data_IF_396599679881
#
_entry.id   IF_396599679881
#
_cell.length_a   1.000
_cell.length_b   1.000
_cell.length_c   1.000
_cell.angle_alpha   90.00
_cell.angle_beta   90.00
_cell.angle_gamma   90.00
#
_symmetry.space_group_name_H-M   'P 1'
#
loop_
_entity.id
_entity.type
_entity.pdbx_description
1 polymer ?
#
# COMPACT_ATOMS: atom_id res chain seq x y z
N UNK A 1 -7.31 -11.81 4.65
CA UNK A 1 -7.03 -11.36 3.36
C UNK A 1 -8.06 -12.11 2.38
N UNK A 2 -8.23 -11.53 1.78
CA UNK A 2 -9.08 -12.04 0.71
C UNK A 2 -8.06 -12.87 -0.36
N UNK A 3 -8.43 -13.72 -1.37
CA UNK A 3 -7.89 -14.88 -2.04
C UNK A 3 -9.15 -15.83 -2.52
N UNK A 4 -8.33 -16.83 -3.59
CA UNK A 4 -9.15 -18.02 -4.51
C UNK A 4 -9.72 -18.70 -3.43
N UNK A 5 -11.01 -19.12 -3.35
CA UNK A 5 -11.48 -20.21 -3.02
C UNK A 5 -11.70 -21.29 -3.86
N UNK A 6 -11.14 -22.95 -3.69
CA UNK A 6 -11.75 -24.11 -4.14
C UNK A 6 -12.56 -24.44 -4.06
N UNK A 7 -13.78 -25.14 -4.14
CA UNK A 7 -15.14 -25.76 -3.88
C UNK A 7 -14.71 -27.28 -4.54
N UNK A 8 -14.75 -28.29 -3.71
CA UNK A 8 -14.58 -29.23 -4.53
C UNK A 8 -16.30 -30.16 -4.08
N UNK A 9 -16.56 -30.21 -5.05
CA UNK A 9 -17.83 -30.73 -5.13
C UNK A 9 -17.73 -32.33 -5.52
N UNK A 10 -17.96 -32.87 -4.04
CA UNK A 10 -18.67 -34.62 -4.41
C UNK A 10 -19.47 -34.95 -5.38
N UNK A 11 -19.03 -35.94 -6.65
CA UNK A 11 -20.47 -36.64 -7.61
C UNK A 11 -21.64 -36.91 -6.86
N UNK A 12 -21.53 -37.27 -5.61
CA UNK A 12 -22.44 -37.75 -4.93
C UNK A 12 -23.84 -36.74 -4.45
N UNK A 13 -22.66 -35.57 -4.01
CA UNK A 13 -23.13 -34.15 -3.41
C UNK A 13 -24.02 -33.38 -4.83
N UNK A 14 -23.30 -33.75 -6.22
CA UNK A 14 -24.21 -32.94 -7.19
C UNK A 14 -25.41 -33.69 -7.85
N UNK A 15 -25.55 -35.06 -7.68
CA UNK A 15 -26.47 -35.90 -8.30
C UNK A 15 -27.62 -36.09 -6.40
N UNK A 16 -27.53 -36.08 -5.61
CA UNK A 16 -28.17 -35.72 -4.92
C UNK A 16 -29.59 -35.10 -5.06
N UNK A 17 -30.62 -35.28 -4.16
CA UNK A 17 -31.89 -34.71 -3.70
C UNK A 17 -31.68 -34.06 -2.51
N UNK A 18 -31.55 -32.26 -2.22
CA UNK A 18 -31.84 -32.14 -1.34
C UNK A 18 -32.38 -31.25 -1.09
N UNK A 19 -33.38 -30.71 -0.08
CA UNK A 19 -34.47 -29.79 0.21
C UNK A 19 -33.75 -28.46 0.29
N UNK A 20 -34.11 -27.02 -0.45
CA UNK A 20 -33.20 -25.82 -0.67
C UNK A 20 -33.32 -24.64 0.58
N UNK A 21 -33.44 -25.09 1.84
CA UNK A 21 -33.25 -24.10 2.55
C UNK A 21 -31.90 -23.04 2.75
N UNK A 22 -31.71 -21.61 2.23
CA UNK A 22 -31.57 -21.21 2.21
C UNK A 22 -30.91 -20.85 3.78
N UNK A 23 -29.67 -21.09 4.25
CA UNK A 23 -29.18 -20.81 5.97
C UNK A 23 -27.88 -20.32 5.51
N UNK A 24 -27.71 -19.14 6.57
CA UNK A 24 -26.28 -18.71 6.78
C UNK A 24 -24.94 -19.49 7.30
N UNK A 25 -24.34 -19.50 7.03
CA UNK A 25 -23.19 -20.19 7.28
C UNK A 25 -22.34 -19.15 8.37
N UNK A 26 -22.08 -19.48 9.39
CA UNK A 26 -21.48 -18.35 10.29
C UNK A 26 -20.07 -19.24 10.97
N UNK A 27 -20.33 -20.12 10.19
CA UNK A 27 -18.80 -21.14 10.97
C UNK A 27 -18.31 -21.98 9.80
N UNK A 28 -16.94 -21.49 9.00
CA UNK A 28 -16.52 -22.82 8.59
C UNK A 28 -15.17 -23.69 9.54
N UNK A 29 -15.12 -24.33 9.30
CA UNK A 29 -13.94 -25.81 10.36
C UNK A 29 -12.75 -25.07 9.94
N UNK A 30 -12.08 -24.53 11.00
CA UNK A 30 -10.62 -24.49 10.64
C UNK A 30 -10.33 -23.20 9.99
N UNK A 31 -11.22 -21.94 9.36
CA UNK A 31 -11.18 -20.91 8.88
C UNK A 31 -11.29 -19.44 9.66
N UNK A 32 -10.44 -19.47 10.09
CA UNK A 32 -10.11 -18.08 10.79
C UNK A 32 -9.34 -16.41 10.83
N UNK A 33 -10.77 -16.33 9.53
CA UNK A 33 -10.11 -14.77 8.87
C UNK A 33 -8.96 -13.54 9.76
N UNK A 34 -9.36 -13.72 11.16
CA UNK A 34 -9.05 -12.71 11.85
C UNK A 34 -8.37 -13.14 13.11
N UNK A 35 -7.01 -13.01 13.05
CA UNK A 35 -6.15 -13.67 14.31
C UNK A 35 -6.84 -13.07 15.32
N UNK A 36 -6.51 -13.56 16.61
CA UNK A 36 -6.53 -12.64 18.04
C UNK A 36 -5.72 -12.12 18.07
N UNK A 37 -5.62 -10.76 18.48
CA UNK A 37 -4.57 -9.66 18.96
C UNK A 37 -4.32 -10.48 20.10
N UNK A 38 -2.82 -10.33 19.99
CA UNK A 38 -1.91 -10.42 21.57
C UNK A 38 -1.91 -8.98 22.03
N UNK A 39 -2.55 -8.89 23.29
CA UNK A 39 -1.94 -7.70 24.01
C UNK A 39 -0.47 -7.58 24.07
N UNK A 40 0.20 -8.82 24.33
CA UNK A 40 1.34 -8.69 25.05
C UNK A 40 2.30 -7.95 23.76
N UNK A 41 1.90 -8.36 22.61
CA UNK A 41 2.76 -7.83 21.11
C UNK A 41 2.44 -6.35 20.87
N UNK A 42 1.08 -6.21 21.24
CA UNK A 42 0.95 -4.39 21.12
C UNK A 42 1.72 -3.90 22.37
N UNK A 43 1.85 -4.08 23.59
CA UNK A 43 2.47 -3.65 24.40
C UNK A 43 3.82 -3.32 24.11
N UNK A 44 4.27 -4.43 23.67
CA UNK A 44 5.95 -4.29 23.12
C UNK A 44 5.92 -3.21 22.16
N UNK A 45 4.80 -3.48 21.10
CA UNK A 45 4.88 -2.45 20.03
C UNK A 45 4.98 -1.23 20.30
N UNK A 46 4.26 -0.90 20.99
CA UNK A 46 4.27 0.97 21.61
C UNK A 46 5.77 0.77 22.29
N UNK A 47 6.02 -0.23 23.21
CA UNK A 47 7.18 0.40 24.04
C UNK A 47 8.35 0.35 22.75
N UNK A 48 8.40 -0.21 21.68
CA UNK A 48 9.54 0.06 20.79
C UNK A 48 9.23 1.23 20.45
N UNK A 49 8.27 1.66 19.49
CA UNK A 49 8.03 3.37 19.50
C UNK A 49 8.12 4.01 20.00
N UNK A 50 7.87 3.87 21.70
CA UNK A 50 8.08 4.68 22.41
C UNK A 50 9.68 5.16 22.83
N UNK A 51 10.73 4.19 22.25
CA UNK A 51 11.69 4.17 22.02
C UNK A 51 12.76 4.25 21.27
N UNK A 52 12.24 4.51 20.21
CA UNK A 52 12.91 4.88 18.80
C UNK A 52 13.15 5.98 18.37
N UNK A 53 14.45 6.57 18.13
CA UNK A 53 14.91 7.69 17.70
C UNK A 53 14.71 8.30 16.05
N UNK A 54 14.85 6.83 15.40
CA UNK A 54 14.13 6.93 14.03
C UNK A 54 13.19 6.07 13.46
N UNK A 55 11.92 5.87 13.70
CA UNK A 55 10.97 5.42 13.26
C UNK A 55 10.66 5.40 11.73
N UNK A 56 10.55 4.72 10.96
CA UNK A 56 9.67 4.53 10.21
C UNK A 56 8.65 3.84 9.61
N UNK A 57 7.51 3.98 9.09
CA UNK A 57 6.33 3.04 9.12
C UNK A 57 6.12 2.74 6.94
N UNK A 58 5.90 1.86 6.94
CA UNK A 58 5.78 1.30 5.90
C UNK A 58 4.09 0.97 5.53
N UNK A 59 3.27 1.73 4.81
CA UNK A 59 2.21 1.88 4.65
C UNK A 59 1.99 0.56 3.41
N UNK A 60 1.27 -0.44 3.34
CA UNK A 60 0.72 -1.22 2.63
C UNK A 60 -0.63 -1.53 2.50
N UNK A 61 -1.20 -2.11 1.56
CA UNK A 61 -2.43 -2.41 0.77
C UNK A 61 -3.10 -2.81 1.99
N UNK A 62 -2.63 -3.46 3.05
CA UNK A 62 -3.18 -4.21 4.23
C UNK A 62 -4.34 -2.84 5.27
N UNK A 63 -3.71 -1.32 5.24
CA UNK A 63 -4.13 -0.64 5.79
C UNK A 63 -5.74 0.09 4.67
N UNK A 64 -5.58 -0.01 3.58
CA UNK A 64 -6.86 0.16 2.39
C UNK A 64 -7.93 -0.81 2.29
N UNK A 65 -7.16 -2.38 2.75
CA UNK A 65 -7.81 -3.49 3.00
C UNK A 65 -8.95 -3.38 4.30
N UNK A 66 -8.25 -3.04 5.33
CA UNK A 66 -8.96 -2.79 6.25
C UNK A 66 -9.64 -1.57 6.88
N UNK A 67 -9.43 -0.31 6.29
CA UNK A 67 -10.22 0.46 6.04
C UNK A 67 -9.66 0.88 7.21
N UNK A 68 -8.32 1.53 7.43
CA UNK A 68 -7.43 1.85 8.85
C UNK A 68 -6.88 3.00 8.74
N UNK A 69 -7.41 4.15 7.50
CA UNK A 69 -6.88 4.98 7.46
C UNK A 69 -6.80 5.99 8.48
N UNK A 70 -7.93 6.60 9.25
CA UNK A 70 -7.89 7.23 10.31
C UNK A 70 -7.16 6.68 11.76
N UNK A 71 -6.92 5.30 11.61
CA UNK A 71 -5.78 4.86 12.79
C UNK A 71 -4.30 4.90 12.39
N UNK A 72 -4.01 4.72 11.52
CA UNK A 72 -3.18 5.18 10.21
C UNK A 72 -2.46 6.59 10.90
N UNK A 73 -3.29 7.50 10.38
CA UNK A 73 -3.23 8.80 10.70
C UNK A 73 -3.05 9.35 12.34
N UNK A 74 -3.45 8.57 13.20
CA UNK A 74 -3.85 8.98 15.09
C UNK A 74 -2.21 8.31 15.37
N UNK A 75 -1.73 7.10 14.83
CA UNK A 75 -0.61 6.88 15.15
C UNK A 75 0.57 7.92 14.67
N UNK A 76 0.89 8.37 13.08
CA UNK A 76 1.51 8.85 12.82
C UNK A 76 1.90 10.17 13.31
N UNK A 77 0.33 10.80 13.94
CA UNK A 77 0.59 12.47 14.30
C UNK A 77 0.97 12.17 15.62
N UNK A 78 0.67 11.34 16.71
CA UNK A 78 1.01 10.98 18.11
C UNK A 78 2.40 10.68 18.35
N UNK A 79 3.23 9.89 17.14
CA UNK A 79 4.22 9.60 17.25
C UNK A 79 5.20 9.84 16.32
N UNK A 80 4.94 11.09 15.29
CA UNK A 80 5.26 11.94 14.88
C UNK A 80 6.58 10.95 13.64
N UNK A 81 5.40 10.05 13.17
CA UNK A 81 6.47 8.84 12.36
C UNK A 81 6.28 8.87 10.80
N UNK A 82 7.36 9.19 9.93
CA UNK A 82 7.07 9.59 8.39
C UNK A 82 6.84 8.14 8.10
N UNK A 83 5.92 7.93 7.03
CA UNK A 83 5.50 6.90 6.71
C UNK A 83 6.21 7.03 4.92
N UNK A 84 6.61 6.20 4.43
CA UNK A 84 6.65 5.37 3.35
C UNK A 84 5.72 4.44 2.39
N UNK A 85 5.10 4.55 1.58
CA UNK A 85 3.74 3.87 0.73
C UNK A 85 4.42 3.17 0.05
N UNK A 86 4.20 1.59 0.20
CA UNK A 86 4.23 0.66 -1.35
C UNK A 86 3.53 1.47 -2.01
N UNK A 87 3.62 0.43 -3.25
CA UNK A 87 2.99 0.45 -4.08
C UNK A 87 1.30 0.66 -4.02
N UNK A 88 1.06 -0.63 -3.55
CA UNK A 88 -0.60 -0.82 -3.16
C UNK A 88 -0.82 -0.05 -1.93
N UNK A 89 -0.14 0.47 -0.81
CA UNK A 89 -0.35 1.95 -0.26
C UNK A 89 -0.43 3.16 -0.51
N UNK A 90 -0.16 4.00 -1.70
CA UNK A 90 0.31 4.64 -2.45
C UNK A 90 -1.37 6.08 -2.21
N UNK A 91 -2.59 5.70 -1.89
CA UNK A 91 -3.36 6.61 -1.44
C UNK A 91 -3.89 6.14 -0.04
N UNK A 92 -3.18 5.09 1.03
CA UNK A 92 -3.20 5.38 2.27
C UNK A 92 -3.21 7.01 2.96
N UNK A 93 -2.33 7.63 2.09
CA UNK A 93 -1.72 8.78 2.76
C UNK A 93 -2.33 9.96 1.53
N UNK A 94 -2.84 10.89 1.71
CA UNK A 94 -2.80 12.67 0.91
C UNK A 94 -1.36 12.33 0.61
N UNK A 95 -1.02 12.99 -1.07
CA UNK A 95 0.21 12.70 -1.33
C UNK A 95 1.04 14.04 -0.67
N UNK A 96 0.77 14.77 -0.22
CA UNK A 96 1.25 16.34 0.36
C UNK A 96 0.89 16.27 1.83
N UNK A 97 0.68 15.22 2.44
CA UNK A 97 0.43 14.88 3.48
C UNK A 97 2.12 15.10 4.29
N UNK A 98 1.95 16.11 5.62
CA UNK A 98 3.70 16.56 5.78
C UNK A 98 4.36 15.33 6.26
N UNK A 99 3.77 14.07 6.97
CA UNK A 99 4.66 12.66 7.21
C UNK A 99 4.75 12.13 5.64
N UNK A 100 4.03 12.07 4.92
CA UNK A 100 4.34 11.24 4.04
C UNK A 100 5.71 11.61 3.32
N UNK A 101 6.56 11.08 3.15
CA UNK A 101 7.81 10.41 2.65
C UNK A 101 8.03 10.21 0.89
N UNK A 102 6.64 9.60 0.92
CA UNK A 102 6.69 9.36 -1.05
C UNK A 102 6.36 7.74 -1.09
N UNK A 103 6.61 7.06 -2.30
CA UNK A 103 6.67 5.79 -2.40
C UNK A 103 8.39 5.43 -2.26
N UNK A 104 8.05 4.22 -2.00
CA UNK A 104 9.58 3.28 -1.09
C UNK A 104 9.11 1.94 -2.38
N UNK A 105 10.49 1.51 -2.29
CA UNK A 105 11.23 0.27 -3.51
C UNK A 105 11.53 0.52 -4.96
N UNK A 106 11.07 -0.99 -5.94
CA UNK A 106 12.36 -0.25 -7.33
C UNK A 106 11.61 1.40 -7.63
N UNK A 107 10.79 1.11 -7.99
CA UNK A 107 10.45 2.48 -8.84
C UNK A 107 9.84 3.82 -7.74
N UNK A 108 10.01 3.37 -6.52
CA UNK A 108 9.89 4.71 -5.39
C UNK A 108 10.89 5.50 -5.15
N UNK A 109 10.33 6.54 -4.70
CA UNK A 109 11.53 7.82 -4.29
C UNK A 109 12.71 7.56 -3.86
N UNK A 110 13.66 8.47 -3.53
CA UNK A 110 15.11 8.17 -2.98
C UNK A 110 15.13 8.40 -1.52
N UNK A 111 14.47 9.64 -0.88
CA UNK A 111 14.56 9.68 0.31
C UNK A 111 14.10 8.24 0.92
N UNK A 112 12.65 7.61 0.98
CA UNK A 112 12.02 6.64 1.66
C UNK A 112 12.83 5.54 1.65
N UNK A 113 13.55 5.22 0.01
CA UNK A 113 14.30 4.22 -0.04
C UNK A 113 15.72 4.32 0.91
N UNK A 114 16.50 5.19 1.06
CA UNK A 114 17.69 5.13 1.65
C UNK A 114 17.78 5.57 2.89
N UNK A 115 16.25 6.16 3.68
CA UNK A 115 15.95 6.02 4.67
C UNK A 115 15.87 4.78 5.50
N UNK A 116 15.13 4.29 4.66
CA UNK A 116 14.99 2.79 4.88
C UNK A 116 16.14 1.89 5.62
N UNK A 117 17.13 1.81 4.88
CA UNK A 117 19.04 1.78 5.52
C UNK A 117 19.49 2.82 6.92
N UNK A 118 18.63 3.70 7.58
CA UNK A 118 19.15 4.68 8.30
C UNK A 118 18.05 4.54 9.51
N UNK A 119 16.97 3.97 9.76
CA UNK A 119 15.80 3.82 10.74
C UNK A 119 16.60 2.81 11.78
N UNK A 120 15.54 3.26 13.02
CA UNK A 120 16.21 2.51 13.84
C UNK A 120 15.02 1.45 14.38
N UNK A 121 14.13 1.67 13.94
CA UNK A 121 12.84 0.90 14.08
C UNK A 121 12.13 1.01 12.74
N UNK A 122 12.21 -0.13 11.71
CA UNK A 122 10.88 -0.55 11.07
C UNK A 122 9.70 -1.20 11.22
N UNK A 123 8.33 -0.26 10.71
CA UNK A 123 7.29 -0.69 11.46
C UNK A 123 5.90 -0.92 10.36
N UNK A 124 6.36 -2.23 9.63
CA UNK A 124 5.41 -2.30 8.34
C UNK A 124 4.38 -3.04 8.54
N UNK A 125 3.26 -2.08 7.99
CA UNK A 125 1.80 -1.92 8.55
C UNK A 125 0.98 -2.94 7.25
N UNK A 126 0.22 -4.02 6.98
CA UNK A 126 -0.22 -4.68 5.73
C UNK A 126 0.34 -4.55 4.51
N UNK A 127 1.42 -5.21 4.42
CA UNK A 127 2.56 -5.30 3.95
C UNK A 127 3.15 -6.41 3.72
N UNK A 128 3.70 -7.27 2.61
CA UNK A 128 4.37 -8.88 2.81
C UNK A 128 6.35 -8.49 2.46
N UNK A 129 6.92 -7.42 2.72
CA UNK A 129 8.38 -7.64 2.61
C UNK A 129 8.75 -7.69 0.87
N UNK A 130 7.96 -7.95 0.12
CA UNK A 130 7.94 -7.82 -1.17
C UNK A 130 9.42 -7.51 -2.29
N UNK A 131 9.99 -8.10 -2.93
CA UNK A 131 11.06 -7.72 -3.61
C UNK A 131 11.18 -6.95 -4.08
N UNK A 132 10.40 -6.39 -4.61
CA UNK A 132 9.85 -5.21 -5.10
C UNK A 132 10.53 -3.68 -4.32
N UNK A 133 9.58 -4.25 -3.20
CA UNK A 133 10.36 -3.25 -2.28
C UNK A 133 12.20 -3.67 -1.54
N UNK A 134 11.96 -4.57 -0.97
CA UNK A 134 12.89 -4.80 -0.22
C UNK A 134 14.61 -4.70 -0.86
N UNK A 135 14.63 -5.70 -2.27
CA UNK A 135 15.69 -5.73 -3.21
C UNK A 135 16.22 -6.91 -2.38
N UNK A 136 17.92 -6.25 -2.18
CA UNK A 136 18.81 -7.31 -2.01
C UNK A 136 18.52 -7.64 -0.01
N UNK A 137 17.69 -8.32 0.31
CA UNK A 137 17.49 -9.21 1.82
C UNK A 137 18.69 -9.01 2.80
N UNK A 138 19.69 -9.28 1.63
CA UNK A 138 20.60 -9.09 2.77
C UNK A 138 21.60 -7.64 2.85
N UNK A 139 21.52 -6.49 2.19
CA UNK A 139 21.31 -5.14 2.77
C UNK A 139 20.36 -4.72 3.37
N UNK A 140 19.13 -5.03 3.37
CA UNK A 140 18.03 -4.53 3.33
C UNK A 140 17.68 -4.15 4.59
N UNK A 141 17.61 -2.90 5.85
CA UNK A 141 16.92 -2.75 6.86
C UNK A 141 17.66 -3.29 8.27
N UNK A 142 19.11 -4.07 8.06
CA UNK A 142 20.01 -4.61 9.38
C UNK A 142 19.75 -4.41 10.31
N UNK A 143 20.22 -2.79 10.71
CA UNK A 143 20.03 -1.91 11.57
C UNK A 143 18.83 -1.84 12.48
N UNK A 144 17.80 -2.32 11.61
CA UNK A 144 16.06 -1.87 12.21
C UNK A 144 15.91 -2.91 13.14
N UNK A 145 15.64 -2.95 14.54
CA UNK A 145 14.46 -3.70 14.72
C UNK A 145 13.40 -3.23 13.75
N UNK A 146 12.65 -4.71 13.56
CA UNK A 146 11.14 -4.84 12.47
C UNK A 146 9.86 -5.09 13.56
N UNK A 147 8.55 -4.27 13.43
CA UNK A 147 7.48 -4.69 13.75
C UNK A 147 6.65 -4.84 12.59
N UNK A 148 6.45 -6.05 12.23
CA UNK A 148 4.86 -6.58 11.37
C UNK A 148 3.65 -6.62 11.82
N UNK A 149 2.87 -5.58 11.12
CA UNK A 149 1.46 -5.63 11.71
C UNK A 149 0.65 -6.19 10.54
N UNK A 150 0.64 -7.71 10.32
CA UNK A 150 -0.66 -8.17 9.07
C UNK A 150 -1.30 -9.05 9.94
N UNK A 151 -2.28 -9.37 8.98
CA UNK A 151 -3.69 -10.38 9.00
C UNK A 151 -3.04 -11.71 8.94
N UNK A 152 -2.85 -11.65 8.04
CA UNK A 152 -1.74 -13.62 7.55
C UNK A 152 -0.83 -13.71 8.25
N UNK A 153 -0.79 -14.56 9.26
CA UNK A 153 0.33 -15.46 9.89
C UNK A 153 1.54 -15.95 8.76
N UNK A 154 1.14 -16.43 7.30
CA UNK A 154 2.09 -17.06 6.79
C UNK A 154 3.05 -16.01 5.90
N UNK A 155 2.91 -14.69 6.23
CA UNK A 155 3.60 -13.58 5.79
C UNK A 155 4.73 -13.10 7.01
N UNK A 156 4.35 -13.46 8.07
CA UNK A 156 5.97 -13.16 9.09
C UNK A 156 6.80 -14.37 9.06
N UNK A 157 7.77 -13.79 9.15
CA UNK A 157 9.49 -13.81 8.81
C UNK A 157 9.19 -14.71 7.64
N UNK A 158 8.26 -14.34 6.36
CA UNK A 158 8.62 -15.06 5.62
C UNK A 158 10.04 -14.86 4.60
N UNK A 159 10.05 -13.30 3.76
CA UNK A 159 11.04 -12.88 3.60
C UNK A 159 11.53 -11.92 4.26
N UNK A 160 11.73 -11.13 5.16
CA UNK A 160 12.57 -10.34 6.29
C UNK A 160 12.00 -11.25 7.59
N UNK A 161 13.48 -11.63 8.62
CA UNK A 161 12.81 -11.74 9.93
C UNK A 161 12.50 -10.63 10.74
N UNK A 162 11.58 -10.69 11.66
CA UNK A 162 11.19 -9.61 12.07
C UNK A 162 11.52 -9.91 13.47
N UNK A 163 11.84 -8.87 14.71
CA UNK A 163 11.46 -8.75 16.09
C UNK A 163 10.36 -8.75 16.49
N UNK A 164 9.29 -8.33 15.97
CA UNK A 164 8.27 -8.39 16.52
C UNK A 164 6.81 -9.01 15.32
N UNK A 165 6.54 -9.13 15.32
CA UNK A 165 4.85 -9.75 14.68
C UNK A 165 3.66 -9.63 15.56
N UNK A 166 2.56 -8.61 15.03
CA UNK A 166 1.50 -7.98 15.61
C UNK A 166 0.59 -8.55 14.54
N UNK A 167 0.19 -9.62 14.81
CA UNK A 167 -1.33 -10.49 14.01
C UNK A 167 -2.56 -9.86 14.29
N UNK A 168 -3.16 -9.22 13.80
CA UNK A 168 -4.31 -9.14 13.98
C UNK A 168 -4.90 -8.37 12.62
N UNK A 169 -6.18 -7.92 12.70
CA UNK A 169 -6.75 -6.76 11.75
C UNK A 169 -6.21 -5.66 11.84
N UNK A 170 -5.55 -4.67 10.70
CA UNK A 170 -4.66 -3.38 11.02
C UNK A 170 -5.79 -2.24 11.85
N UNK A 171 -6.67 -2.37 11.31
CA UNK A 171 -7.20 -1.36 12.08
C UNK A 171 -7.55 -1.44 13.86
N UNK A 172 -7.91 -2.40 14.34
CA UNK A 172 -7.86 -2.36 15.39
C UNK A 172 -6.32 -2.58 16.35
N UNK A 173 -5.61 -3.05 15.40
CA UNK A 173 -4.12 -3.60 16.17
C UNK A 173 -3.69 -1.76 16.02
N UNK A 174 -3.74 -0.79 15.32
CA UNK A 174 -3.12 0.32 15.13
C UNK A 174 -3.78 0.86 16.17
N UNK A 175 -5.02 0.92 16.48
CA UNK A 175 -5.76 1.95 17.34
C UNK A 175 -5.23 1.37 18.79
N UNK A 176 -5.18 -0.03 18.95
CA UNK A 176 -4.44 -0.34 20.27
C UNK A 176 -3.46 -0.36 20.55
N UNK A 177 -2.56 -0.04 19.91
CA UNK A 177 -1.05 0.85 19.89
C UNK A 177 -1.14 2.03 20.11
N UNK A 178 -1.85 2.27 19.30
CA UNK A 178 -2.03 3.58 19.42
C UNK A 178 -2.61 4.54 20.90
N UNK A 179 -3.10 3.92 21.49
CA UNK A 179 -3.69 4.06 22.73
C UNK A 179 -2.34 3.74 23.84
N UNK A 180 -1.35 3.23 23.88
CA UNK A 180 -0.75 2.85 24.13
C UNK A 180 0.75 3.61 24.01
N UNK A 181 0.97 3.99 22.97
CA UNK A 181 1.87 5.25 22.39
C UNK A 181 2.33 6.70 23.09
N UNK A 182 3.42 7.27 23.06
CA UNK A 182 3.40 8.50 23.92
C UNK A 182 3.04 9.76 22.50
N UNK A 183 3.02 10.81 23.21
CA UNK A 183 3.09 11.40 22.56
C UNK A 183 4.71 12.10 22.20
N UNK A 184 5.27 11.82 20.70
CA UNK A 184 6.43 12.25 20.62
C UNK A 184 6.63 13.22 19.48
N UNK A 185 8.03 13.47 19.20
CA UNK A 185 8.29 14.30 18.29
C UNK A 185 9.64 14.03 17.53
N UNK A 186 9.84 13.85 16.47
CA UNK A 186 11.16 13.01 15.64
C UNK A 186 11.20 14.14 14.48
N UNK A 187 11.15 15.47 14.65
CA UNK A 187 11.41 16.85 13.82
C UNK A 187 12.73 16.62 12.72
N UNK A 188 13.99 16.35 13.64
CA UNK A 188 14.94 16.49 12.89
C UNK A 188 15.16 15.38 12.40
N UNK A 189 14.12 14.00 12.46
CA UNK A 189 14.27 13.34 11.71
C UNK A 189 13.38 12.99 10.17
N UNK A 190 12.23 13.13 10.34
CA UNK A 190 11.18 13.74 9.58
C UNK A 190 12.06 14.82 8.60
N UNK A 191 12.75 16.00 8.83
CA UNK A 191 13.57 16.26 8.51
C UNK A 191 14.48 16.31 7.58
N UNK A 192 15.24 15.13 7.62
CA UNK A 192 16.05 14.38 7.48
C UNK A 192 16.05 14.07 6.06
N UNK A 193 14.33 13.48 5.63
CA UNK A 193 14.12 13.12 4.15
C UNK A 193 13.73 14.53 3.00
N UNK A 194 13.91 15.67 3.41
CA UNK A 194 13.80 16.63 2.69
C UNK A 194 14.96 16.74 1.82
N UNK A 195 16.80 16.55 2.33
CA UNK A 195 17.10 17.06 1.36
C UNK A 195 17.44 16.33 0.25
N UNK A 196 16.50 14.92 0.66
CA UNK A 196 16.87 13.64 -0.68
C UNK A 196 15.37 14.25 -1.88
N UNK A 197 14.61 14.53 -1.11
CA UNK A 197 12.99 14.76 -1.85
C UNK A 197 13.48 16.22 -2.92
N UNK A 198 14.10 17.55 -2.36
CA UNK A 198 14.76 18.08 -3.13
C UNK A 198 15.66 17.44 -4.11
N UNK A 199 16.55 16.91 -3.59
CA UNK A 199 17.65 16.70 -5.07
C UNK A 199 17.07 15.67 -6.08
N UNK A 200 16.14 14.90 -5.56
CA UNK A 200 15.34 14.00 -6.51
C UNK A 200 14.31 14.91 -7.42
N UNK A 201 13.45 16.02 -6.73
CA UNK A 201 13.06 16.85 -7.43
C UNK A 201 13.58 17.72 -8.75
N UNK A 202 14.88 18.43 -8.35
CA UNK A 202 16.02 18.76 -9.20
C UNK A 202 16.04 18.17 -10.65
N UNK A 203 16.66 17.17 -9.75
CA UNK A 203 17.33 16.47 -11.06
C UNK A 203 16.34 15.33 -11.65
N UNK A 204 15.21 14.81 -11.63
CA UNK A 204 14.61 13.91 -11.97
C UNK A 204 13.08 14.38 -12.28
N UNK A 205 12.39 14.97 -11.25
CA UNK A 205 10.96 15.12 -11.37
C UNK A 205 10.20 16.22 -11.97
N UNK A 206 11.35 17.41 -12.11
CA UNK A 206 10.85 18.82 -11.99
C UNK A 206 11.01 18.81 -13.86
N UNK A 207 12.11 17.78 -14.30
CA UNK A 207 12.32 17.26 -15.60
C UNK A 207 11.53 17.24 -15.97
N UNK A 208 10.90 15.98 -15.61
CA UNK A 208 9.87 14.48 -16.23
C UNK A 208 8.63 15.54 -16.31
N UNK A 209 8.04 16.08 -15.31
CA UNK A 209 6.52 17.08 -15.66
C UNK A 209 6.92 17.80 -16.18
N UNK A 210 7.87 18.84 -16.44
CA UNK A 210 7.99 20.12 -16.95
C UNK A 210 9.17 20.03 -17.61
N UNK A 211 9.07 19.63 -18.66
CA UNK A 211 10.38 19.69 -20.13
C UNK A 211 9.84 20.79 -20.97
N UNK A 212 11.54 21.71 -21.00
CA UNK A 212 11.22 22.80 -21.60
C UNK A 212 10.83 22.40 -23.24
N UNK A 213 11.33 21.53 -23.71
CA UNK A 213 11.81 21.48 -25.15
C UNK A 213 11.21 19.75 -25.37
N UNK A 214 10.91 19.40 -26.88
CA UNK A 214 10.71 18.31 -27.64
C UNK A 214 9.44 17.41 -27.42
N UNK A 215 9.07 16.07 -27.27
CA UNK A 215 8.11 15.48 -27.42
C UNK A 215 7.48 15.19 -25.91
N UNK A 216 6.09 15.10 -25.73
CA UNK A 216 5.42 14.94 -24.81
C UNK A 216 5.56 13.71 -23.97
N UNK A 217 6.35 14.18 -22.89
CA UNK A 217 6.89 13.01 -21.91
C UNK A 217 5.67 12.10 -20.50
N UNK A 218 5.49 10.98 -20.86
CA UNK A 218 4.63 10.21 -19.89
C UNK A 218 4.12 10.96 -18.63
N UNK A 219 5.46 11.38 -18.09
CA UNK A 219 5.55 11.76 -16.52
C UNK A 219 4.51 13.42 -16.58
N UNK A 220 4.56 14.56 -17.59
CA UNK A 220 3.97 15.58 -17.90
C UNK A 220 2.30 15.00 -18.02
N UNK A 221 1.87 14.23 -18.80
CA UNK A 221 0.53 13.64 -19.19
C UNK A 221 -0.32 13.47 -18.11
N UNK A 222 0.77 12.19 -17.56
CA UNK A 222 0.50 11.91 -15.64
C UNK A 222 -0.27 12.90 -14.78
N UNK A 223 0.73 13.71 -14.98
CA UNK A 223 0.31 15.19 -13.69
C UNK A 223 -0.39 15.95 -14.18
N UNK A 224 -1.04 16.42 -15.19
CA UNK A 224 -1.45 17.10 -16.02
C UNK A 224 -3.15 16.49 -15.87
N UNK A 225 -3.02 15.08 -15.84
CA UNK A 225 -4.39 14.62 -15.93
C UNK A 225 -4.93 14.36 -14.50
N UNK A 226 -3.58 14.38 -13.33
CA UNK A 226 -3.91 14.31 -11.92
C UNK A 226 -4.36 15.45 -11.90
N UNK A 227 -3.81 17.04 -11.74
CA UNK A 227 -3.56 18.26 -11.24
C UNK A 227 -5.21 18.65 -12.15
N UNK A 228 -6.23 18.30 -13.36
CA UNK A 228 -7.49 18.46 -14.00
C UNK A 228 -8.32 17.87 -13.36
N UNK A 229 -7.79 16.87 -12.40
CA UNK A 229 -8.82 15.72 -11.72
C UNK A 229 -8.94 16.76 -9.98
N UNK A 230 -8.27 17.61 -10.26
CA UNK A 230 -7.73 18.18 -9.07
C UNK A 230 -7.07 17.22 -8.03
N UNK A 231 -6.35 16.39 -8.45
CA UNK A 231 -5.60 15.43 -7.69
C UNK A 231 -6.90 13.91 -6.75
N UNK A 232 -8.17 14.31 -7.44
CA UNK A 232 -9.12 13.55 -6.79
C UNK A 232 -9.22 12.15 -7.32
N UNK A 233 -9.54 11.93 -8.90
CA UNK A 233 -9.61 10.65 -9.56
C UNK A 233 -8.87 9.69 -8.62
N UNK A 234 -9.51 8.93 -9.31
CA UNK A 234 -9.29 7.16 -9.24
C UNK A 234 -8.04 7.14 -10.35
N UNK A 235 -6.77 6.69 -9.88
CA UNK A 235 -5.79 6.51 -10.65
C UNK A 235 -6.38 4.58 -11.01
N UNK A 236 -6.10 4.40 -12.55
CA UNK A 236 -6.12 2.88 -12.37
C UNK A 236 -5.12 2.99 -13.88
N UNK A 237 -4.49 1.58 -13.52
CA UNK A 237 -3.33 1.34 -14.39
C UNK A 237 -3.29 -0.30 -15.03
N UNK A 238 -2.88 -0.56 -16.16
CA UNK A 238 -2.10 -1.84 -16.73
C UNK A 238 -0.96 -1.72 -15.96
N UNK A 239 -0.53 -2.61 -16.69
CA UNK A 239 1.44 -3.00 -16.26
C UNK A 239 2.23 -2.66 -17.39
N UNK A 240 3.24 -2.67 -16.57
CA UNK A 240 4.22 -1.78 -17.89
C UNK A 240 4.57 -0.21 -17.62
N UNK A 241 5.23 0.75 -18.08
CA UNK A 241 6.03 2.07 -18.03
C UNK A 241 4.79 2.75 -17.55
N UNK A 242 3.16 2.79 -17.61
CA UNK A 242 1.94 3.10 -17.64
C UNK A 242 1.77 3.15 -15.90
N UNK A 243 1.97 1.91 -15.29
CA UNK A 243 2.08 1.42 -14.16
C UNK A 243 3.13 2.46 -13.40
N UNK A 244 4.37 2.11 -13.67
CA UNK A 244 5.46 2.51 -13.22
C UNK A 244 5.21 4.21 -12.99
N UNK A 245 4.75 4.95 -14.22
CA UNK A 245 4.79 6.82 -14.42
C UNK A 245 3.79 6.64 -13.89
N UNK A 246 2.47 6.39 -13.70
CA UNK A 246 1.09 6.35 -12.97
C UNK A 246 1.53 6.64 -11.57
N UNK A 247 2.01 5.49 -10.99
CA UNK A 247 1.92 5.17 -9.28
C UNK A 247 3.20 6.44 -9.13
N UNK A 248 4.14 7.05 -9.60
CA UNK A 248 5.12 7.51 -9.32
C UNK A 248 4.78 9.59 -9.56
N UNK A 249 4.13 9.60 -10.62
CA UNK A 249 3.93 11.14 -10.71
C UNK A 249 1.86 11.46 -10.49
N UNK A 250 0.95 10.72 -11.00
CA UNK A 250 0.01 10.57 -10.18
C UNK A 250 -0.50 11.30 -8.65
N UNK A 251 -1.08 12.29 -8.34
CA UNK A 251 -0.90 12.26 -6.61
C UNK A 251 -2.77 12.24 -6.29
N UNK A 252 -2.46 12.07 -5.17
CA UNK A 252 -3.85 11.84 -4.44
C UNK A 252 -4.21 12.33 -3.10
N UNK A 253 -5.24 13.12 -3.12
CA UNK A 253 -5.88 13.34 -1.93
C UNK A 253 -7.15 12.89 -1.25
N UNK A 254 -7.32 11.51 -1.82
CA UNK A 254 -8.42 10.85 -1.29
C UNK A 254 -7.42 9.06 -0.78
N UNK A 255 -8.45 8.73 -0.39
CA UNK A 255 -8.18 7.20 -0.35
C UNK A 255 -8.93 6.39 -1.22
N UNK A 256 -8.75 5.02 -1.19
CA UNK A 256 -9.14 4.12 -2.21
C UNK A 256 -9.29 4.48 -3.57
N UNK A 257 -7.65 5.65 -3.99
CA UNK A 257 -7.44 6.17 -5.44
C UNK A 257 -6.54 5.32 -6.32
N UNK A 258 -5.84 4.43 -6.00
CA UNK A 258 -5.48 3.51 -6.42
C UNK A 258 -6.04 2.04 -6.86
N UNK A 259 -5.92 1.91 -8.42
CA UNK A 259 -6.17 0.19 -8.86
C UNK A 259 -5.27 -0.06 -9.24
N UNK A 260 -4.70 -1.15 -9.42
CA UNK A 260 -3.39 -1.64 -9.74
C UNK A 260 -3.13 -2.75 -9.81
N UNK A 261 -2.86 -3.69 -10.53
CA UNK A 261 -2.33 -5.40 -10.36
C UNK A 261 -0.94 -5.61 -10.16
N UNK A 262 -0.56 -4.57 -8.66
CA UNK A 262 0.46 -4.58 -8.25
C UNK A 262 0.90 -6.25 -7.48
N UNK A 263 0.58 -6.98 -7.22
CA UNK A 263 0.76 -8.15 -6.83
C UNK A 263 1.30 -8.90 -8.00
N UNK A 264 0.67 -9.66 -8.93
CA UNK A 264 0.85 -10.69 -10.29
C UNK A 264 1.05 -9.52 -11.16
N UNK A 265 1.03 -8.55 -11.52
CA UNK A 265 1.43 -7.77 -12.71
C UNK A 265 0.66 -7.95 -14.05
N UNK A 266 -1.02 -8.49 -13.60
CA UNK A 266 -1.44 -8.90 -15.17
C UNK A 266 -1.94 -7.71 -15.83
N UNK A 267 -1.41 -8.76 -16.99
CA UNK A 267 -1.73 -7.16 -18.42
C UNK A 267 -2.93 -7.70 -18.60
N UNK A 268 -3.82 -6.65 -19.19
CA UNK A 268 -5.15 -6.42 -19.28
C UNK A 268 -6.13 -6.59 -18.20
N UNK A 269 -5.59 -5.85 -17.01
CA UNK A 269 -6.26 -5.70 -15.79
C UNK A 269 -7.01 -4.58 -16.60
N UNK A 270 -6.26 -3.58 -16.52
CA UNK A 270 -6.38 -2.26 -16.39
C UNK A 270 -7.99 -1.88 -16.70
N UNK A 271 -8.41 -2.29 -18.09
CA UNK A 271 -9.55 -1.88 -18.56
C UNK A 271 -11.01 -2.21 -17.60
N UNK A 272 -10.98 -3.21 -17.77
CA UNK A 272 -12.33 -4.44 -16.88
C UNK A 272 -12.20 -3.24 -15.57
N UNK A 273 -10.88 -3.20 -14.75
CA UNK A 273 -10.89 -2.75 -13.40
C UNK A 273 -11.41 -1.17 -13.64
N UNK A 274 -11.36 -0.45 -14.83
CA UNK A 274 -11.35 1.17 -14.68
C UNK A 274 -12.97 0.79 -14.54
N UNK A 275 -13.53 -0.15 -15.66
CA UNK A 275 -14.71 -0.14 -16.27
C UNK A 275 -15.40 -0.39 -14.42
N UNK A 276 -15.22 -1.49 -13.62
CA UNK A 276 -15.74 -1.32 -12.46
C UNK A 276 -15.55 -0.59 -11.17
N UNK A 277 -14.68 0.14 -11.55
CA UNK A 277 -14.41 1.57 -10.63
C UNK A 277 -15.16 2.52 -10.80
N UNK A 278 -15.67 2.84 -11.82
CA UNK A 278 -16.72 3.39 -12.30
C UNK A 278 -18.18 3.08 -11.75
N UNK A 279 -18.27 1.75 -11.54
CA UNK A 279 -19.67 1.18 -10.73
C UNK A 279 -19.43 1.42 -9.25
N UNK A 280 -18.40 1.20 -8.84
CA UNK A 280 -17.71 0.76 -7.82
C UNK A 280 -17.43 2.62 -7.05
N UNK A 281 -17.48 3.98 -6.97
CA UNK A 281 -17.44 4.88 -7.38
C UNK A 281 -17.97 5.73 -8.17
N UNK A 282 -19.26 5.86 -8.26
CA UNK A 282 -20.09 6.30 -9.90
C UNK A 282 -19.73 8.04 -9.61
N UNK A 283 -19.37 8.81 -8.20
CA UNK A 283 -18.80 9.86 -8.40
C UNK A 283 -17.51 10.77 -8.46
N UNK A 284 -16.68 9.87 -8.79
CA UNK A 284 -15.25 9.72 -8.88
C UNK A 284 -14.99 9.87 -10.22
N UNK A 285 -14.26 10.09 -10.81
CA UNK A 285 -13.34 10.46 -12.26
C UNK A 285 -12.80 9.57 -11.74
N UNK A 286 -12.84 8.13 -12.63
CA UNK A 286 -11.39 6.72 -13.14
C UNK A 286 -10.73 7.70 -14.17
N UNK A 287 -9.01 7.58 -14.14
CA UNK A 287 -8.22 7.83 -15.01
C UNK A 287 -7.98 6.12 -15.54
N UNK A 288 -7.96 6.10 -16.19
CA UNK A 288 -7.17 5.01 -16.98
C UNK A 288 -5.89 4.74 -17.84
N UNK A 289 -4.93 4.50 -17.50
CA UNK A 289 -3.38 4.65 -18.22
C UNK A 289 -2.98 3.28 -18.71
N UNK A 290 -3.13 2.92 -19.92
CA UNK A 290 -2.95 1.59 -19.86
C UNK A 290 -1.92 1.18 -21.45
N UNK A 291 -1.42 0.50 -21.67
CA UNK A 291 -0.47 0.07 -23.12
C UNK A 291 -1.17 -0.27 -24.02
N UNK A 292 -0.89 -0.16 -25.36
CA UNK A 292 -1.43 -0.87 -26.25
C UNK A 292 -1.49 -2.28 -26.31
N UNK A 293 -0.44 -3.10 -25.79
CA UNK A 293 -0.68 -4.61 -25.41
C UNK A 293 -1.73 -4.68 -24.30
N UNK A 294 -2.03 -4.26 -23.74
CA UNK A 294 -2.07 -4.44 -22.38
C UNK A 294 -4.07 -4.06 -22.37
N UNK A 295 -4.09 -3.21 -23.53
CA UNK A 295 -5.54 -2.50 -23.96
C UNK A 295 -5.86 -3.76 -24.99
N UNK A 296 -5.53 -4.32 -25.86
CA UNK A 296 -5.71 -5.56 -26.76
C UNK A 296 -6.09 -6.42 -26.22
N UNK A 297 -6.01 -6.91 -24.94
CA UNK A 297 -5.79 -7.85 -24.15
C UNK A 297 -7.24 -8.24 -23.67
N UNK A 298 -7.90 -7.16 -23.81
CA UNK A 298 -9.35 -6.80 -22.99
C UNK A 298 -10.29 -5.63 -23.94
N UNK A 299 -9.82 -5.43 -25.02
CA UNK A 299 -10.61 -4.46 -25.49
C UNK A 299 -12.48 -4.66 -25.73
N UNK A 300 -12.83 -6.01 -26.22
CA UNK A 300 -13.99 -6.17 -26.01
C UNK A 300 -14.63 -6.05 -24.69
N UNK A 301 -14.19 -5.79 -23.76
CA UNK A 301 -14.84 -4.91 -22.95
C UNK A 301 -15.64 -3.30 -22.69
N UNK A 302 -14.91 -2.65 -24.19
CA UNK A 302 -15.39 -1.76 -24.56
C UNK A 302 -17.08 -1.85 -25.37
N UNK A 303 -17.30 -2.86 -25.99
CA UNK A 303 -18.91 -3.67 -26.46
C UNK A 303 -19.98 -3.43 -25.75
#
# INVERSE_FOLDING_TARGET
RPGPVLLDLAKCAQTGMVEYKPEKVDFIRSYQPIPTMDEKAIEKAAYLINHADRPLLLAGQGIELGNAHQELLNLIEKADIPVGCTLLGLSDLPSDYPLNVGMLGMHGNLGPNVQTNQCDLLIAVGMRFDDRVTGNLNTYAKQAKIIHFDIDPSEINKNVKVDLAVLGDCKQTLAAVTEKVHKIKHTAWVDSFKPYAKEEYEKVIDKAIHPKEGPLLMAEVIRKVSEASNNEAILVTDVGQNQMFGCRYFKFTKAHSVVTSGGCGTMGFGLPAAIGATFGAPERTVCLFVGDGGLQMTIQELG
#
